data_IF_341698285572
#
_entry.id   IF_341698285572
#
_cell.length_a   1.000
_cell.length_b   1.000
_cell.length_c   1.000
_cell.angle_alpha   90.00
_cell.angle_beta   90.00
_cell.angle_gamma   90.00
#
_symmetry.space_group_name_H-M   'P 1'
#
loop_
_entity.id
_entity.type
_entity.pdbx_description
1 polymer ?
#
# COMPACT_ATOMS: atom_id res chain seq x y z
N UNK A 1 -8.08 12.62 31.03
CA UNK A 1 -7.46 12.74 29.92
C UNK A 1 -9.14 12.61 29.14
N UNK A 2 -9.39 13.31 28.34
CA UNK A 2 -10.26 14.15 27.64
C UNK A 2 -10.37 12.85 26.59
N UNK A 3 -12.12 12.45 27.12
CA UNK A 3 -12.94 11.92 25.92
C UNK A 3 -13.05 12.68 25.09
N UNK A 4 -11.96 12.06 24.01
CA UNK A 4 -12.46 12.86 22.47
C UNK A 4 -13.26 11.71 21.90
N UNK A 5 -14.85 11.98 21.98
CA UNK A 5 -16.05 11.31 21.06
C UNK A 5 -15.35 11.56 19.38
N UNK A 6 -14.78 10.83 19.11
CA UNK A 6 -15.24 10.99 17.32
C UNK A 6 -16.10 10.41 17.14
N UNK A 7 -16.99 11.27 15.89
CA UNK A 7 -18.10 10.64 15.18
C UNK A 7 -17.66 9.94 13.89
N UNK A 8 -18.17 8.61 13.92
CA UNK A 8 -17.52 7.86 13.09
C UNK A 8 -18.93 7.02 12.48
N UNK A 9 -18.78 7.65 10.80
CA UNK A 9 -19.37 7.14 10.14
C UNK A 9 -19.98 5.68 9.67
N UNK A 10 -20.63 5.06 10.02
CA UNK A 10 -21.25 3.30 9.82
C UNK A 10 -20.67 3.13 8.47
N UNK A 11 -20.40 3.74 7.68
CA UNK A 11 -20.29 2.86 6.02
C UNK A 11 -18.50 3.55 5.65
N UNK A 12 -17.90 3.36 6.63
CA UNK A 12 -16.43 3.85 6.78
C UNK A 12 -15.65 2.74 7.48
N UNK A 13 -15.03 1.94 6.80
CA UNK A 13 -14.08 0.58 7.51
C UNK A 13 -12.83 1.66 8.62
N UNK A 14 -12.55 0.80 9.64
CA UNK A 14 -11.89 1.24 10.38
C UNK A 14 -10.18 0.20 9.81
N UNK A 15 -9.41 0.64 9.98
CA UNK A 15 -7.88 -0.21 9.72
C UNK A 15 -7.88 -1.27 10.42
N UNK A 16 -7.13 -2.29 10.64
CA UNK A 16 -7.03 -3.66 12.12
C UNK A 16 -5.81 -2.31 13.14
N UNK A 17 -5.23 -2.01 12.36
CA UNK A 17 -4.28 -0.71 13.43
C UNK A 17 -5.18 0.62 14.10
N UNK A 18 -6.72 0.68 13.32
CA UNK A 18 -7.44 1.93 14.21
C UNK A 18 -7.02 2.08 15.49
N UNK A 19 -7.62 0.93 16.70
CA UNK A 19 -7.36 1.20 18.10
C UNK A 19 -6.11 1.29 18.48
N UNK A 20 -5.02 0.81 18.20
CA UNK A 20 -3.65 1.25 18.03
C UNK A 20 -3.30 3.13 17.72
N UNK A 21 -3.87 3.11 16.76
CA UNK A 21 -3.60 4.75 16.54
C UNK A 21 -4.21 5.66 17.39
N UNK A 22 -5.66 5.10 18.33
CA UNK A 22 -6.05 5.97 18.97
C UNK A 22 -5.20 5.87 20.40
N UNK A 23 -4.48 4.62 20.57
CA UNK A 23 -4.22 4.36 21.69
C UNK A 23 -2.68 5.28 21.76
N UNK A 24 -1.65 5.58 20.75
CA UNK A 24 -0.86 6.24 20.61
C UNK A 24 -0.77 7.79 19.97
N UNK A 25 -2.06 7.84 20.03
CA UNK A 25 -2.44 9.77 20.65
C UNK A 25 -2.81 10.25 19.17
N UNK A 26 -3.64 9.42 18.43
CA UNK A 26 -4.20 9.91 17.20
C UNK A 26 -5.06 10.79 17.70
N UNK A 27 -5.12 11.96 17.20
CA UNK A 27 -6.05 13.66 17.37
C UNK A 27 -6.92 14.31 16.55
N UNK A 28 -7.21 13.33 15.24
CA UNK A 28 -7.73 13.35 14.22
C UNK A 28 -8.02 12.20 13.02
N UNK A 29 -9.01 11.70 12.23
CA UNK A 29 -9.19 11.17 11.34
C UNK A 29 -9.30 11.61 10.25
N UNK A 30 -9.07 11.78 8.82
CA UNK A 30 -9.91 11.51 7.48
C UNK A 30 -10.11 10.53 6.80
N UNK A 31 -10.90 10.24 5.53
CA UNK A 31 -11.18 9.30 4.65
C UNK A 31 -10.31 9.28 3.54
N UNK A 32 -9.88 8.13 2.90
CA UNK A 32 -9.26 7.68 2.18
C UNK A 32 -9.72 6.61 1.82
N UNK A 33 -9.87 5.84 0.79
CA UNK A 33 -10.40 4.61 0.03
C UNK A 33 -11.26 4.12 0.97
N UNK A 34 -12.42 4.66 1.39
CA UNK A 34 -13.76 4.28 2.17
C UNK A 34 -13.36 3.55 3.48
N UNK A 35 -11.82 4.01 4.33
CA UNK A 35 -11.15 4.01 5.78
C UNK A 35 -10.65 4.92 6.17
N UNK A 36 -10.64 5.04 7.76
CA UNK A 36 -10.02 5.68 8.24
C UNK A 36 -9.01 6.02 8.14
N UNK A 37 -8.30 6.99 8.23
CA UNK A 37 -6.66 7.39 8.31
C UNK A 37 -6.22 8.40 9.40
N UNK A 38 -5.42 8.13 10.08
CA UNK A 38 -4.99 9.43 11.21
C UNK A 38 -4.37 10.26 10.49
N UNK A 39 -4.36 11.43 10.79
CA UNK A 39 -4.60 12.85 10.42
C UNK A 39 -3.34 13.06 10.99
N UNK A 40 -2.95 13.25 12.33
CA UNK A 40 -2.15 13.50 13.70
C UNK A 40 -2.06 13.37 14.81
N UNK A 41 -0.92 13.23 15.42
CA UNK A 41 -1.17 12.65 16.35
C UNK A 41 -0.25 14.00 17.52
N UNK A 42 -1.03 14.92 17.60
CA UNK A 42 -0.74 15.81 18.30
C UNK A 42 0.12 17.25 18.48
N UNK A 43 1.06 16.99 17.48
CA UNK A 43 2.06 18.15 17.25
C UNK A 43 2.43 18.37 15.60
N UNK A 44 1.88 18.56 15.02
CA UNK A 44 2.31 18.56 12.86
C UNK A 44 3.97 18.53 13.44
N UNK A 45 4.57 19.95 13.88
CA UNK A 45 6.01 20.10 14.14
C UNK A 45 6.73 19.35 14.67
N UNK A 46 6.31 18.18 15.57
CA UNK A 46 7.08 17.21 16.26
C UNK A 46 7.14 15.83 15.38
N UNK A 47 5.82 15.48 14.36
CA UNK A 47 5.69 14.67 13.29
C UNK A 47 6.42 14.79 12.28
N UNK A 48 6.88 16.39 11.80
CA UNK A 48 7.46 16.60 11.00
C UNK A 48 9.13 16.36 10.86
N UNK A 49 9.41 16.72 12.20
CA UNK A 49 11.05 17.29 13.07
C UNK A 49 11.18 14.90 12.84
N UNK A 50 10.36 14.08 13.73
CA UNK A 50 10.71 12.92 13.87
C UNK A 50 11.02 12.43 12.54
N UNK A 51 10.02 12.53 11.74
CA UNK A 51 10.25 12.16 10.14
C UNK A 51 11.52 12.14 9.41
N UNK A 52 11.78 13.62 9.49
CA UNK A 52 13.07 14.17 8.77
C UNK A 52 14.07 13.91 9.64
N UNK A 53 14.57 13.89 11.04
CA UNK A 53 15.77 13.39 11.61
C UNK A 53 15.51 11.53 12.67
N UNK A 54 14.53 11.22 12.90
CA UNK A 54 14.44 9.85 12.78
C UNK A 54 13.46 9.23 12.09
N UNK A 55 12.48 8.35 12.45
CA UNK A 55 11.28 7.76 11.91
C UNK A 55 10.55 8.01 12.20
N UNK A 56 9.03 7.74 11.48
CA UNK A 56 7.49 7.25 11.66
C UNK A 56 6.90 6.46 11.36
N UNK A 57 6.19 5.56 12.09
CA UNK A 57 5.58 4.45 11.90
C UNK A 57 3.96 4.83 11.40
N UNK A 58 3.72 4.89 9.98
CA UNK A 58 2.29 5.30 9.45
C UNK A 58 1.18 4.17 9.02
N UNK A 59 -0.10 4.21 9.93
CA UNK A 59 -1.35 3.35 9.22
C UNK A 59 -1.41 4.02 7.95
N UNK A 60 -0.96 3.01 6.97
CA UNK A 60 -1.76 3.38 5.51
C UNK A 60 -2.02 2.08 4.96
N UNK A 61 -3.12 1.37 5.81
CA UNK A 61 -3.82 0.23 5.41
C UNK A 61 -5.20 0.75 4.49
N UNK A 62 -5.63 2.13 3.79
CA UNK A 62 -5.88 2.85 3.14
C UNK A 62 -5.62 2.58 1.83
N UNK A 63 -4.08 2.38 1.86
CA UNK A 63 -3.71 2.23 0.73
C UNK A 63 -4.03 1.01 -0.09
N UNK A 64 -5.38 0.20 0.12
CA UNK A 64 -5.71 -0.96 0.10
C UNK A 64 -5.06 -1.60 -1.21
N UNK A 65 -4.91 -3.09 -1.40
CA UNK A 65 -4.55 -3.54 -2.44
C UNK A 65 -5.80 -4.05 -2.93
N UNK A 66 -5.06 -4.33 -4.83
CA UNK A 66 -6.04 -5.00 -5.59
C UNK A 66 -5.35 -5.98 -6.28
N UNK A 67 -5.14 -7.53 -5.63
CA UNK A 67 -4.89 -8.65 -6.32
C UNK A 67 -5.46 -9.03 -7.46
N UNK A 68 -4.56 -8.95 -8.64
CA UNK A 68 -4.66 -9.61 -9.87
C UNK A 68 -4.40 -10.98 -10.25
N UNK A 69 -4.39 -12.42 -10.20
CA UNK A 69 -4.14 -14.19 -10.26
C UNK A 69 -4.50 -14.43 -11.29
N UNK A 70 -4.10 -15.66 -12.17
CA UNK A 70 -4.60 -16.18 -13.32
C UNK A 70 -3.56 -15.74 -14.59
N UNK A 71 -3.98 -17.07 -15.16
CA UNK A 71 -2.49 -17.63 -16.24
C UNK A 71 -2.68 -16.21 -17.35
N UNK A 72 -3.39 -15.16 -17.26
CA UNK A 72 -3.48 -14.02 -18.18
C UNK A 72 -3.20 -12.63 -17.22
N UNK A 73 -2.80 -12.97 -16.10
CA UNK A 73 -2.82 -11.92 -14.93
C UNK A 73 -1.71 -10.72 -15.56
N UNK A 74 -0.68 -10.79 -16.18
CA UNK A 74 0.30 -10.01 -16.64
C UNK A 74 -0.61 -9.23 -17.89
N UNK A 75 -0.88 -10.28 -18.83
CA UNK A 75 -1.76 -9.31 -20.05
C UNK A 75 -2.86 -8.73 -19.64
N UNK A 76 -3.34 -8.79 -18.64
CA UNK A 76 -4.87 -7.82 -17.88
C UNK A 76 -3.61 -6.51 -17.04
N UNK A 77 -2.08 -6.41 -16.63
CA UNK A 77 -2.35 -5.61 -15.81
C UNK A 77 -1.42 -4.36 -16.90
N UNK A 78 -0.82 -5.29 -17.98
CA UNK A 78 -0.40 -4.63 -19.10
C UNK A 78 -1.60 -3.63 -19.89
N UNK A 79 -2.74 -3.92 -20.20
CA UNK A 79 -4.02 -3.31 -20.66
C UNK A 79 -4.42 -1.81 -19.66
N UNK A 80 -4.23 -2.47 -18.23
CA UNK A 80 -4.65 -1.01 -16.92
C UNK A 80 -3.90 -0.15 -17.26
N UNK A 81 -2.87 -0.36 -17.85
CA UNK A 81 -1.36 0.61 -17.61
C UNK A 81 -0.60 1.13 -19.07
N UNK A 82 -0.57 2.48 -19.56
CA UNK A 82 0.39 2.87 -21.01
C UNK A 82 2.12 2.36 -19.94
N UNK A 83 2.39 2.13 -18.91
CA UNK A 83 3.30 2.08 -18.61
C UNK A 83 3.91 0.25 -19.24
N UNK A 84 5.03 0.21 -19.96
CA UNK A 84 5.75 -1.38 -20.66
C UNK A 84 6.19 -1.96 -19.07
N UNK A 85 5.62 -2.66 -19.25
CA UNK A 85 5.95 -3.82 -17.85
C UNK A 85 6.77 -5.06 -18.25
N UNK A 86 7.40 -5.09 -19.53
CA UNK A 86 8.32 -6.44 -20.29
C UNK A 86 9.89 -6.71 -19.37
N UNK A 87 10.12 -5.42 -18.46
CA UNK A 87 10.71 -5.95 -17.90
C UNK A 87 10.98 -5.77 -16.59
N UNK A 88 9.64 -6.13 -15.97
CA UNK A 88 9.80 -6.03 -14.64
C UNK A 88 9.35 -7.71 -14.40
N UNK A 89 10.63 -7.95 -13.61
CA UNK A 89 10.98 -9.23 -12.70
C UNK A 89 9.76 -9.55 -11.81
N UNK A 90 9.88 -10.84 -11.41
CA UNK A 90 9.05 -11.29 -10.06
C UNK A 90 10.05 -10.74 -8.97
N UNK A 91 9.25 -10.31 -8.09
CA UNK A 91 9.77 -9.57 -6.96
C UNK A 91 10.13 -8.27 -6.70
N UNK A 92 9.77 -7.52 -8.19
CA UNK A 92 10.10 -5.98 -8.38
C UNK A 92 8.63 -5.09 -7.83
N UNK A 93 9.05 -3.96 -8.01
CA UNK A 93 7.40 -3.23 -7.31
C UNK A 93 7.75 -1.96 -8.72
N UNK A 94 6.83 -1.59 -9.44
CA UNK A 94 6.84 -0.69 -9.80
C UNK A 94 5.97 1.00 -9.93
N UNK A 95 5.99 1.77 -10.09
CA UNK A 95 5.25 2.58 -9.84
C UNK A 95 4.50 3.04 -11.25
N UNK A 96 3.22 2.97 -11.49
CA UNK A 96 2.26 2.89 -12.39
C UNK A 96 1.04 3.69 -12.59
N UNK A 97 0.73 4.41 -14.04
CA UNK A 97 -0.66 5.23 -13.80
C UNK A 97 -1.89 3.84 -14.67
N UNK A 98 -2.75 3.98 -13.89
CA UNK A 98 -4.20 3.29 -14.52
C UNK A 98 -4.93 4.41 -15.12
N UNK A 99 -4.91 4.32 -16.14
CA UNK A 99 -5.77 5.11 -17.10
C UNK A 99 -7.39 4.84 -17.76
N UNK A 100 -7.97 5.51 -17.71
CA UNK A 100 -8.93 5.26 -18.80
C UNK A 100 -8.59 5.56 -20.23
N UNK A 101 -9.94 5.18 -21.08
CA UNK A 101 -9.80 4.73 -22.53
C UNK A 101 -9.16 6.42 -23.36
N UNK A 102 -9.51 7.52 -22.84
CA UNK A 102 -9.18 8.55 -22.80
C UNK A 102 -7.70 9.37 -22.70
N UNK A 103 -6.82 8.33 -21.61
CA UNK A 103 -5.93 8.73 -21.02
C UNK A 103 -5.87 9.52 -20.19
N UNK A 104 -7.03 9.27 -19.28
CA UNK A 104 -7.02 10.24 -18.04
C UNK A 104 -6.85 9.23 -16.97
N UNK A 105 -6.05 10.17 -15.89
CA UNK A 105 -5.65 9.02 -14.61
C UNK A 105 -6.65 8.94 -13.67
N UNK A 106 -6.74 7.75 -13.74
CA UNK A 106 -7.79 7.16 -12.69
C UNK A 106 -6.90 6.76 -11.25
N UNK A 107 -5.92 6.53 -11.42
CA UNK A 107 -4.95 6.31 -10.29
C UNK A 107 -3.81 5.95 -10.54
N UNK A 108 -2.53 5.90 -9.51
CA UNK A 108 -1.47 6.02 -9.86
C UNK A 108 -0.50 5.10 -8.47
N UNK A 109 -0.78 3.55 -8.64
CA UNK A 109 -0.28 3.07 -7.67
C UNK A 109 0.64 2.68 -7.92
N UNK A 110 1.85 1.96 -6.27
CA UNK A 110 2.53 1.26 -6.53
C UNK A 110 1.89 -0.63 -7.23
N UNK A 111 2.87 -1.09 -8.35
CA UNK A 111 2.75 -2.41 -8.60
C UNK A 111 3.63 -3.10 -8.13
N UNK A 112 3.29 -4.07 -7.48
CA UNK A 112 4.48 -5.28 -7.23
C UNK A 112 3.91 -6.70 -7.98
N UNK A 113 4.78 -7.35 -7.95
CA UNK A 113 5.33 -8.05 -9.09
C UNK A 113 5.22 -9.98 -7.94
N UNK A 114 4.81 -10.22 -7.51
CA UNK A 114 4.53 -11.42 -6.42
C UNK A 114 5.36 -12.69 -7.09
N UNK A 115 4.52 -13.12 -8.07
CA UNK A 115 5.05 -14.54 -9.01
C UNK A 115 4.88 -14.14 -10.32
N UNK A 116 4.65 -15.21 -11.01
CA UNK A 116 4.64 -14.86 -12.73
C UNK A 116 3.19 -14.08 -12.82
N UNK A 117 2.32 -14.75 -12.34
CA UNK A 117 0.95 -14.66 -12.72
C UNK A 117 0.36 -14.54 -11.46
N UNK A 118 1.02 -13.08 -10.60
CA UNK A 118 0.43 -12.93 -9.57
C UNK A 118 0.76 -11.22 -9.17
N UNK A 119 0.32 -10.42 -8.85
CA UNK A 119 0.40 -9.14 -8.34
C UNK A 119 -0.26 -8.53 -7.60
N UNK A 120 -0.02 -7.56 -6.96
CA UNK A 120 -0.81 -6.19 -6.22
C UNK A 120 -0.61 -4.89 -6.75
N UNK A 121 -1.98 -4.27 -6.82
CA UNK A 121 -1.78 -2.81 -7.23
C UNK A 121 -1.99 -2.17 -5.65
N UNK A 122 -1.17 -1.51 -5.28
CA UNK A 122 -0.69 -0.90 -3.88
C UNK A 122 -1.67 0.59 -4.30
N UNK A 123 -3.02 0.75 -3.31
CA UNK A 123 -4.11 2.13 -4.40
C UNK A 123 -3.54 3.55 -3.75
N UNK A 124 -3.40 4.67 -4.80
CA UNK A 124 -4.12 6.14 -4.21
C UNK A 124 -5.33 5.79 -4.22
N UNK A 125 -6.17 6.81 -3.79
CA UNK A 125 -7.40 7.10 -3.37
C UNK A 125 -8.47 7.17 -4.74
N UNK A 126 -8.80 5.67 -5.26
CA UNK A 126 -10.05 5.90 -5.93
C UNK A 126 -10.82 4.21 -6.18
N UNK A 127 -11.66 3.77 -6.59
CA UNK A 127 -12.04 2.22 -6.69
C UNK A 127 -11.46 1.57 -7.75
N UNK A 128 -10.27 1.35 -7.85
CA UNK A 128 -9.45 0.44 -9.27
C UNK A 128 -10.43 -0.86 -9.15
N UNK A 129 -10.83 -1.51 -7.88
CA UNK A 129 -11.09 -2.52 -7.74
C UNK A 129 -12.47 -3.03 -8.63
N UNK A 130 -12.74 -1.52 -8.53
CA UNK A 130 -14.38 -1.82 -9.70
C UNK A 130 -14.08 -1.61 -10.83
N UNK A 131 -12.93 -0.56 -11.11
CA UNK A 131 -12.79 -0.38 -12.54
C UNK A 131 -12.16 -1.59 -13.19
N UNK A 132 -11.39 -2.36 -12.81
CA UNK A 132 -10.24 -3.46 -13.11
C UNK A 132 -11.48 -4.95 -12.91
N UNK A 133 -12.13 -5.30 -12.22
CA UNK A 133 -13.48 -5.88 -12.33
C UNK A 133 -14.06 -5.29 -13.61
N UNK A 134 -14.35 -4.31 -14.02
CA UNK A 134 -15.60 -3.55 -14.78
C UNK A 134 -14.43 -4.18 -16.42
N UNK A 135 -13.02 -3.62 -16.35
CA UNK A 135 -12.43 -4.21 -17.59
C UNK A 135 -12.20 -5.40 -18.35
N UNK A 136 -12.48 -6.37 -16.89
CA UNK A 136 -12.10 -7.51 -16.85
C UNK A 136 -13.54 -8.21 -17.73
N UNK A 137 -14.81 -7.99 -17.43
CA UNK A 137 -15.54 -8.46 -18.28
C UNK A 137 -15.70 -8.74 -19.22
N UNK A 138 -15.43 -7.84 -19.90
CA UNK A 138 -14.78 -8.18 -21.49
C UNK A 138 -13.77 -8.76 -22.04
N UNK A 139 -12.93 -7.80 -21.41
CA UNK A 139 -11.14 -8.53 -21.77
C UNK A 139 -11.01 -9.57 -22.57
N UNK A 140 -12.00 -10.91 -22.47
CA UNK A 140 -11.62 -12.15 -23.29
C UNK A 140 -10.29 -12.99 -22.30
N UNK A 141 -9.90 -12.27 -20.78
CA UNK A 141 -8.64 -12.86 -20.35
C UNK A 141 -8.94 -13.37 -18.99
N UNK A 142 -8.45 -14.70 -18.76
CA UNK A 142 -8.77 -15.48 -17.58
C UNK A 142 -8.14 -14.78 -16.31
N UNK A 143 -8.55 -14.09 -15.23
CA UNK A 143 -8.18 -13.22 -14.23
C UNK A 143 -8.90 -13.57 -13.12
N UNK A 144 -8.62 -13.71 -12.09
CA UNK A 144 -9.34 -13.45 -10.63
C UNK A 144 -9.00 -11.91 -10.36
N UNK A 145 -10.02 -11.18 -9.59
CA UNK A 145 -9.49 -9.81 -9.10
C UNK A 145 -10.09 -9.55 -8.20
N UNK A 146 -9.60 -9.38 -6.97
CA UNK A 146 -9.72 -9.02 -5.36
C UNK A 146 -9.52 -8.10 -4.92
N UNK A 147 -9.78 -7.84 -3.43
CA UNK A 147 -9.05 -7.53 -2.23
C UNK A 147 -8.67 -8.38 -1.40
N UNK A 148 -6.92 -8.46 -1.59
CA UNK A 148 -6.53 -9.45 -0.73
C UNK A 148 -6.70 -8.77 0.76
N UNK A 149 -7.25 -9.61 2.00
CA UNK A 149 -7.00 -9.62 3.80
C UNK A 149 -5.67 -9.13 3.93
N UNK A 150 -5.14 -7.87 3.88
CA UNK A 150 -3.54 -7.34 3.92
C UNK A 150 -3.71 -6.05 4.19
N UNK A 151 -3.02 -5.62 5.18
CA UNK A 151 -3.41 -4.00 5.49
C UNK A 151 -1.76 -3.17 5.99
N UNK A 152 -1.27 -2.61 4.75
CA UNK A 152 0.06 -2.02 5.01
C UNK A 152 0.42 -0.73 6.03
N UNK A 153 1.42 -1.22 6.05
CA UNK A 153 1.73 0.04 7.31
C UNK A 153 3.31 0.32 6.43
N UNK A 154 3.83 1.79 6.78
CA UNK A 154 4.84 2.51 6.07
C UNK A 154 5.34 2.79 7.39
N UNK A 155 7.00 2.63 7.32
CA UNK A 155 8.08 3.13 7.93
C UNK A 155 8.69 4.18 7.07
N UNK A 156 9.12 5.14 7.89
CA UNK A 156 10.01 5.93 6.81
C UNK A 156 10.63 7.35 7.79
N UNK A 157 11.28 7.74 7.09
CA UNK A 157 13.00 8.32 7.79
C UNK A 157 13.97 7.55 8.07
N UNK A 158 15.14 8.68 8.38
CA UNK A 158 16.24 8.10 7.89
C UNK A 158 17.17 6.78 8.61
N UNK A 159 16.63 6.52 10.11
CA UNK A 159 16.58 5.71 11.33
C UNK A 159 15.76 4.67 10.71
N UNK A 160 14.56 4.37 9.72
CA UNK A 160 13.68 3.62 9.15
C UNK A 160 14.70 2.37 8.97
N UNK A 161 16.12 2.18 7.98
CA UNK A 161 16.86 1.16 7.83
C UNK A 161 17.53 0.38 9.29
N UNK A 162 18.04 1.06 10.06
CA UNK A 162 18.06 0.57 11.78
C UNK A 162 16.91 -0.21 12.20
N UNK A 163 15.71 0.28 12.25
CA UNK A 163 14.68 -0.51 12.49
C UNK A 163 14.36 -1.54 11.67
N UNK A 164 14.13 -1.29 10.94
CA UNK A 164 14.46 -2.62 9.76
C UNK A 164 15.35 -3.87 9.75
N UNK A 165 16.19 -3.65 10.01
CA UNK A 165 17.66 -4.36 10.88
C UNK A 165 17.14 -5.28 12.37
N UNK A 166 16.72 -4.29 12.85
CA UNK A 166 16.24 -4.92 14.36
C UNK A 166 15.53 -6.10 13.93
N UNK A 167 14.55 -6.02 13.08
CA UNK A 167 13.26 -6.39 13.16
C UNK A 167 13.61 -7.95 12.03
N UNK A 168 14.46 -7.56 11.56
CA UNK A 168 14.04 -8.90 9.98
C UNK A 168 15.74 -9.25 10.59
N UNK A 169 16.58 -8.76 10.79
CA UNK A 169 18.03 -9.36 10.88
C UNK A 169 18.36 -8.42 9.76
N UNK A 170 20.37 -8.52 9.20
CA UNK A 170 21.43 -7.45 8.65
C UNK A 170 20.78 -8.39 6.77
N UNK A 171 20.32 -8.79 6.39
CA UNK A 171 20.09 -9.28 4.75
C UNK A 171 18.76 -8.57 4.04
N UNK A 172 18.02 -7.96 5.49
CA UNK A 172 16.77 -6.79 4.78
C UNK A 172 17.88 -5.34 3.81
N UNK A 173 19.35 -5.36 4.57
CA UNK A 173 19.86 -4.19 3.32
C UNK A 173 19.91 -4.19 2.52
N UNK A 174 20.06 -5.60 2.09
CA UNK A 174 20.19 -5.94 0.59
C UNK A 174 19.01 -5.84 0.03
N UNK A 175 17.98 -5.04 0.25
CA UNK A 175 16.54 -5.52 -0.16
C UNK A 175 16.86 -3.63 -1.59
N UNK A 176 16.63 -3.97 -2.46
CA UNK A 176 17.00 -2.77 -4.00
C UNK A 176 16.15 -2.11 -3.52
N UNK A 177 16.11 -0.54 -3.80
CA UNK A 177 14.64 -0.25 -4.39
C UNK A 177 13.91 -0.67 -5.17
N UNK A 178 12.69 -0.33 -4.97
CA UNK A 178 11.34 -1.07 -6.17
C UNK A 178 11.93 -2.43 -6.23
N UNK A 179 12.22 -3.44 -4.65
CA UNK A 179 12.18 -4.66 -4.48
C UNK A 179 11.08 -4.95 -3.82
N UNK A 180 10.74 -6.46 -3.86
CA UNK A 180 10.20 -6.60 -2.35
C UNK A 180 10.90 -7.73 -1.88
N UNK A 181 10.51 -8.43 -0.64
CA UNK A 181 11.06 -9.66 0.05
C UNK A 181 9.90 -10.01 0.75
N UNK A 182 9.63 -11.27 1.18
CA UNK A 182 8.96 -12.51 2.31
C UNK A 182 9.84 -12.10 2.90
N UNK A 183 8.85 -11.78 4.22
CA UNK A 183 9.79 -12.11 5.69
C UNK A 183 8.74 -12.77 6.59
N UNK A 184 9.25 -12.93 7.54
CA UNK A 184 8.22 -13.33 9.00
C UNK A 184 8.57 -12.81 10.27
N UNK A 185 7.58 -12.05 10.97
CA UNK A 185 8.07 -11.27 12.17
C UNK A 185 6.79 -12.07 13.15
N UNK A 186 7.62 -13.12 13.89
CA UNK A 186 7.18 -13.34 15.45
C UNK A 186 6.23 -14.89 15.16
N UNK A 187 6.07 -15.23 13.86
CA UNK A 187 5.19 -15.72 12.86
C UNK A 187 4.05 -15.62 12.54
N UNK A 188 4.24 -13.99 11.79
CA UNK A 188 3.70 -13.35 11.01
C UNK A 188 4.03 -13.16 9.85
N UNK A 189 3.35 -13.79 8.64
CA UNK A 189 4.39 -13.48 6.97
C UNK A 189 3.65 -12.04 6.95
N UNK A 190 4.87 -11.59 6.13
CA UNK A 190 4.84 -10.44 5.73
C UNK A 190 5.82 -10.10 4.61
N UNK A 191 5.46 -9.34 3.35
CA UNK A 191 6.13 -8.63 2.48
C UNK A 191 6.13 -7.41 2.48
N UNK A 192 7.84 -7.22 2.33
CA UNK A 192 8.56 -6.02 3.01
C UNK A 192 8.97 -5.36 1.35
N UNK A 193 8.40 -4.61 1.18
CA UNK A 193 9.38 -3.27 -0.19
C UNK A 193 9.79 -1.97 0.08
N UNK A 194 10.98 -2.09 -0.46
CA UNK A 194 11.62 -0.77 -0.22
C UNK A 194 11.04 0.16 -1.25
N UNK A 195 10.28 0.97 -1.15
CA UNK A 195 9.56 1.98 -1.93
C UNK A 195 10.11 3.44 -0.98
N UNK A 196 9.69 4.64 -2.15
CA UNK A 196 9.12 5.65 -1.17
C UNK A 196 8.12 6.16 -1.76
N UNK A 197 7.64 6.86 -0.70
CA UNK A 197 6.42 8.16 -1.23
C UNK A 197 6.86 9.41 -0.98
N UNK A 198 7.45 9.81 0.29
CA UNK A 198 8.04 10.81 0.48
C UNK A 198 9.43 10.70 0.42
N UNK A 199 10.18 11.31 -0.22
CA UNK A 199 11.95 11.77 -0.33
C UNK A 199 11.88 13.17 -0.02
#
# INVERSE_FOLDING_TARGET
>A
MSNKNFGFGTQIRKSPYFDSTVKWGATGFSVYNHMYIPRDFGSPEQNFWNLIEKAILCDVAVERQVEITGPDAYRFIQLLTPRDLSKLSVGQCKYVLITNNEGGILNDPVLLRLAENHFWLSLADSDVLLWAQGVAVNSGLDVQIREPDVSPLQLQGPTSGEIMIKLFGEDIKDLKYYWLREYNLDGIPLIVSRTGWSS
#
